data_IF_183060155025
#
_entry.id   IF_183060155025
#
_cell.length_a   1.000
_cell.length_b   1.000
_cell.length_c   1.000
_cell.angle_alpha   90.00
_cell.angle_beta   90.00
_cell.angle_gamma   90.00
#
_symmetry.space_group_name_H-M   'P 1'
#
loop_
_entity.id
_entity.type
_entity.pdbx_description
1 polymer ?
#
# COMPACT_ATOMS: atom_id res chain seq x y z
N UNK A 1 -2.87 31.61 19.74
CA UNK A 1 -2.77 31.04 18.28
C UNK A 1 -1.54 30.46 17.92
N UNK A 2 -0.17 30.98 18.14
CA UNK A 2 0.57 30.04 17.89
C UNK A 2 1.17 29.54 18.72
N UNK A 3 1.06 28.84 19.58
CA UNK A 3 1.47 28.20 20.73
C UNK A 3 0.72 26.77 19.96
N UNK A 4 -0.69 26.51 20.07
CA UNK A 4 -1.73 25.83 19.71
C UNK A 4 -1.30 25.28 18.84
N UNK A 5 -0.68 26.00 17.32
CA UNK A 5 -0.53 25.75 16.51
C UNK A 5 0.67 24.35 16.21
N UNK A 6 2.07 25.30 17.55
CA UNK A 6 3.32 24.27 17.88
C UNK A 6 2.83 22.69 17.96
N UNK A 7 2.26 22.77 19.40
CA UNK A 7 1.82 22.07 20.24
C UNK A 7 1.33 20.77 19.16
N UNK A 8 0.42 21.60 18.16
CA UNK A 8 -0.33 20.34 17.62
C UNK A 8 0.39 19.44 16.53
N UNK A 9 1.51 20.80 15.90
CA UNK A 9 2.61 19.99 15.31
C UNK A 9 3.31 19.05 15.36
N UNK A 10 3.56 19.28 16.71
CA UNK A 10 4.78 18.71 17.37
C UNK A 10 4.25 17.14 18.09
N UNK A 11 3.10 17.44 18.27
CA UNK A 11 1.98 16.23 18.81
C UNK A 11 2.55 15.30 17.24
N UNK A 12 1.92 15.91 16.49
CA UNK A 12 1.93 15.31 14.78
C UNK A 12 2.96 14.06 14.30
N UNK A 13 4.38 15.30 14.75
CA UNK A 13 5.34 14.94 14.25
C UNK A 13 5.59 13.41 15.07
N UNK A 14 5.45 13.43 16.68
CA UNK A 14 5.59 12.33 17.89
C UNK A 14 5.11 11.60 17.25
N UNK A 15 3.60 11.59 17.22
CA UNK A 15 2.75 9.80 16.40
C UNK A 15 2.70 9.56 15.32
N UNK A 16 3.19 10.41 14.47
CA UNK A 16 3.92 10.31 13.23
C UNK A 16 4.95 9.22 13.09
N UNK A 17 6.28 9.55 13.74
CA UNK A 17 7.23 9.40 14.14
C UNK A 17 7.42 7.94 14.75
N UNK A 18 6.18 7.74 16.21
CA UNK A 18 5.85 6.51 16.83
C UNK A 18 5.01 5.58 15.56
N UNK A 19 4.15 5.62 14.44
CA UNK A 19 3.40 4.78 14.14
C UNK A 19 4.20 4.38 12.94
N UNK A 20 5.52 5.12 12.60
CA UNK A 20 6.39 4.52 11.71
C UNK A 20 7.50 3.58 12.05
N UNK A 21 8.05 4.03 13.02
CA UNK A 21 8.72 2.97 14.43
C UNK A 21 7.79 1.55 14.57
N UNK A 22 6.73 1.86 15.19
CA UNK A 22 6.09 0.86 15.31
C UNK A 22 5.55 -0.40 14.45
N UNK A 23 5.31 0.27 13.07
CA UNK A 23 4.62 -0.42 12.04
C UNK A 23 6.43 -0.80 11.12
N UNK A 24 7.05 -0.23 11.30
CA UNK A 24 8.34 -0.80 10.68
C UNK A 24 9.35 -1.82 11.69
N UNK A 25 8.85 -1.76 12.72
CA UNK A 25 9.14 -2.63 13.74
C UNK A 25 8.41 -4.08 14.03
N UNK A 26 7.03 -4.14 13.85
CA UNK A 26 6.24 -5.11 13.44
C UNK A 26 6.55 -5.64 11.97
N UNK A 27 6.66 -5.05 10.98
CA UNK A 27 7.32 -5.33 9.85
C UNK A 27 8.50 -6.15 9.80
N UNK A 28 9.26 -5.84 10.33
CA UNK A 28 10.83 -6.56 10.56
C UNK A 28 10.59 -7.98 10.99
N UNK A 29 9.73 -7.73 12.09
CA UNK A 29 9.68 -9.43 12.87
C UNK A 29 9.06 -10.05 11.77
N UNK A 30 7.63 -9.76 11.62
CA UNK A 30 7.20 -10.59 10.69
C UNK A 30 8.24 -11.19 9.59
N UNK A 31 8.60 -10.15 9.15
CA UNK A 31 9.26 -10.29 7.78
C UNK A 31 10.73 -11.51 8.34
N UNK A 32 11.50 -11.51 9.07
CA UNK A 32 12.64 -12.33 10.03
C UNK A 32 11.53 -13.43 9.84
N UNK A 33 10.44 -13.78 10.50
CA UNK A 33 9.72 -14.87 10.63
C UNK A 33 9.67 -15.76 9.41
N UNK A 34 8.74 -14.73 8.01
CA UNK A 34 8.59 -15.32 7.04
C UNK A 34 9.45 -15.50 6.17
N UNK A 35 10.67 -15.00 6.19
CA UNK A 35 12.03 -15.48 5.82
C UNK A 35 12.70 -16.77 5.96
N UNK A 36 11.91 -17.03 7.50
CA UNK A 36 12.40 -18.66 7.67
C UNK A 36 11.28 -19.90 7.10
N UNK A 37 10.43 -19.33 6.89
CA UNK A 37 9.23 -19.91 6.84
C UNK A 37 8.79 -20.48 4.49
N UNK A 38 9.20 -19.22 4.22
CA UNK A 38 8.99 -18.80 2.72
C UNK A 38 10.51 -19.28 2.02
N UNK A 39 10.61 -19.81 0.73
CA UNK A 39 12.01 -20.07 0.21
C UNK A 39 12.30 -19.06 -0.69
N UNK A 40 13.63 -18.79 -0.74
CA UNK A 40 13.92 -17.47 -1.42
C UNK A 40 13.26 -16.95 -3.20
N UNK A 41 12.60 -18.20 -3.71
CA UNK A 41 11.98 -18.35 -4.89
C UNK A 41 11.27 -17.44 -4.69
N UNK A 42 9.96 -17.66 -3.75
CA UNK A 42 8.73 -16.83 -3.43
C UNK A 42 9.34 -15.27 -3.49
N UNK A 43 10.41 -15.12 -2.47
CA UNK A 43 10.93 -13.35 -2.81
C UNK A 43 11.14 -13.22 -3.75
N UNK A 44 11.85 -13.69 -4.76
CA UNK A 44 12.22 -13.33 -6.07
C UNK A 44 11.21 -13.05 -7.02
N UNK A 45 9.84 -14.08 -6.85
CA UNK A 45 8.89 -13.58 -7.61
C UNK A 45 8.29 -12.07 -7.16
N UNK A 46 8.36 -11.86 -5.80
CA UNK A 46 7.62 -10.80 -5.66
C UNK A 46 8.78 -9.46 -6.07
N UNK A 47 10.01 -9.90 -5.62
CA UNK A 47 10.88 -8.83 -6.32
C UNK A 47 11.11 -8.02 -7.88
N UNK A 48 10.51 -9.55 -8.24
CA UNK A 48 10.58 -9.07 -9.67
C UNK A 48 9.09 -8.05 -9.88
N UNK A 49 7.78 -8.67 -9.61
CA UNK A 49 6.67 -8.01 -9.26
C UNK A 49 6.76 -6.36 -8.86
N UNK A 50 8.08 -6.40 -7.95
CA UNK A 50 8.14 -4.98 -7.27
C UNK A 50 8.90 -3.94 -8.00
N UNK A 51 9.18 -4.26 -9.05
CA UNK A 51 9.54 -3.44 -10.08
C UNK A 51 8.40 -2.87 -11.14
N UNK A 52 7.29 -3.72 -11.62
CA UNK A 52 6.24 -3.38 -12.25
C UNK A 52 5.39 -2.21 -11.43
N UNK A 53 5.38 -2.94 -10.27
CA UNK A 53 4.33 -2.12 -9.20
C UNK A 53 4.81 -0.72 -9.07
N UNK A 54 5.92 -0.83 -8.64
CA UNK A 54 6.59 0.72 -8.61
C UNK A 54 6.32 1.69 -9.83
N UNK A 55 6.61 1.22 -10.24
CA UNK A 55 6.52 2.09 -11.70
C UNK A 55 4.67 2.11 -11.93
N UNK A 56 3.81 0.89 -11.80
CA UNK A 56 2.46 1.47 -11.84
C UNK A 56 2.08 2.36 -10.74
N UNK A 57 2.85 2.45 -9.21
CA UNK A 57 2.91 3.67 -8.29
C UNK A 57 2.91 4.76 -8.86
N UNK A 58 3.91 4.79 -9.50
CA UNK A 58 4.58 6.23 -10.01
C UNK A 58 3.74 6.51 -11.06
N UNK A 59 3.37 5.96 -11.94
CA UNK A 59 2.15 6.36 -12.80
C UNK A 59 0.96 7.12 -12.20
N UNK A 60 0.17 6.48 -11.45
CA UNK A 60 -0.99 6.74 -10.88
C UNK A 60 -0.79 7.62 -9.52
N UNK A 61 0.08 8.25 -8.90
CA UNK A 61 0.84 8.83 -8.13
C UNK A 61 0.50 10.83 -8.75
N UNK A 62 1.34 10.45 -9.81
CA UNK A 62 1.34 11.66 -11.15
C UNK A 62 1.72 13.09 -10.43
N UNK A 63 1.79 13.19 -8.49
CA UNK A 63 1.96 14.31 -7.78
C UNK A 63 0.49 14.92 -7.68
N UNK A 64 -0.82 14.38 -8.05
CA UNK A 64 -1.57 15.08 -7.52
C UNK A 64 -2.32 15.07 -6.19
N UNK A 65 -1.88 13.68 -5.18
CA UNK A 65 -2.17 13.66 -4.07
C UNK A 65 -0.82 14.95 -3.40
N UNK A 66 0.07 14.76 -3.75
CA UNK A 66 0.46 16.38 -3.06
C UNK A 66 0.26 17.72 -3.14
N UNK A 67 -0.34 17.50 -4.53
CA UNK A 67 -0.78 19.13 -5.29
C UNK A 67 -2.11 19.49 -4.10
N UNK A 68 -3.27 18.53 -3.86
CA UNK A 68 -4.02 18.12 -2.94
C UNK A 68 -4.20 18.64 -1.15
N UNK A 69 -2.31 18.41 -1.07
CA UNK A 69 -1.67 18.38 0.23
C UNK A 69 -1.85 19.95 0.47
N UNK A 70 -0.74 20.50 -0.95
CA UNK A 70 -1.26 21.93 -1.36
C UNK A 70 -1.62 23.29 -1.14
N UNK A 71 -2.58 22.91 -1.54
CA UNK A 71 -3.67 23.69 -1.82
C UNK A 71 -4.35 24.13 -0.68
N UNK A 72 -4.73 25.75 -0.25
CA UNK A 72 -5.25 26.12 1.13
C UNK A 72 -6.36 25.87 1.07
N UNK A 73 -7.13 26.26 -0.56
CA UNK A 73 -8.56 26.57 -0.54
C UNK A 73 -9.26 25.27 -1.39
N UNK A 74 -9.45 24.00 -0.65
CA UNK A 74 -9.24 23.18 -1.25
C UNK A 74 -11.32 23.13 -1.31
N UNK A 75 -11.76 22.46 -2.68
CA UNK A 75 -13.32 22.62 -2.70
C UNK A 75 -13.47 21.11 -2.64
N UNK A 76 -14.81 20.68 -2.17
CA UNK A 76 -14.94 19.05 -2.62
C UNK A 76 -14.55 18.87 -3.96
N UNK A 77 -15.21 19.53 -5.12
CA UNK A 77 -14.71 19.26 -6.44
C UNK A 77 -13.74 18.83 -6.57
N UNK A 78 -12.64 19.22 -6.45
CA UNK A 78 -10.84 19.35 -6.09
C UNK A 78 -10.91 17.48 -5.76
N UNK A 79 -11.53 17.46 -4.65
CA UNK A 79 -11.30 15.89 -4.05
C UNK A 79 -11.81 15.07 -4.81
N UNK A 80 -12.85 15.56 -5.27
CA UNK A 80 -13.91 14.22 -6.21
C UNK A 80 -13.11 14.09 -7.39
N UNK A 81 -12.16 15.60 -8.58
CA UNK A 81 -11.68 15.30 -9.16
C UNK A 81 -10.26 14.54 -9.04
N UNK A 82 -9.80 14.72 -8.19
CA UNK A 82 -8.43 13.89 -7.79
C UNK A 82 -8.93 12.28 -7.61
N UNK A 83 -9.81 12.07 -6.70
CA UNK A 83 -10.15 10.67 -6.46
C UNK A 83 -10.84 10.18 -8.06
N UNK A 84 -11.85 10.64 -8.90
CA UNK A 84 -11.74 9.88 -9.88
C UNK A 84 -10.80 9.63 -11.37
N UNK A 85 -9.59 10.66 -10.64
CA UNK A 85 -8.37 10.48 -11.70
C UNK A 85 -7.77 9.22 -11.45
N UNK A 86 -7.52 8.85 -9.69
CA UNK A 86 -6.73 8.14 -9.24
C UNK A 86 -7.44 6.60 -9.40
N UNK A 87 -8.53 6.76 -9.65
CA UNK A 87 -9.07 5.83 -10.02
C UNK A 87 -9.36 5.37 -11.27
N UNK A 88 -9.47 5.85 -12.07
CA UNK A 88 -9.23 6.05 -13.62
C UNK A 88 -7.99 5.47 -14.25
N UNK A 89 -7.03 6.19 -13.46
CA UNK A 89 -5.80 5.82 -14.10
C UNK A 89 -5.00 4.34 -13.24
N UNK A 90 -5.53 4.26 -11.77
CA UNK A 90 -5.46 2.92 -11.19
C UNK A 90 -6.10 1.70 -11.92
N UNK A 91 -7.03 1.72 -12.66
CA UNK A 91 -8.40 0.60 -13.35
C UNK A 91 -7.30 0.46 -14.90
N UNK A 92 -6.95 1.60 -15.24
CA UNK A 92 -6.36 1.50 -16.59
C UNK A 92 -5.07 0.80 -16.19
N UNK A 93 -3.82 1.38 -15.28
CA UNK A 93 -2.92 0.34 -14.95
C UNK A 93 -2.74 -0.79 -14.93
N UNK A 94 -4.02 -1.24 -13.95
CA UNK A 94 -4.09 -2.93 -13.45
C UNK A 94 -4.52 -3.37 -15.05
N UNK A 95 -5.48 -2.84 -15.58
CA UNK A 95 -5.31 -3.41 -16.72
C UNK A 95 -4.77 -3.82 -17.81
N UNK A 96 -3.57 -2.84 -18.30
CA UNK A 96 -2.04 -3.30 -18.85
C UNK A 96 -1.45 -3.88 -18.04
N UNK A 97 -1.69 -4.20 -16.86
CA UNK A 97 -0.59 -5.07 -16.01
C UNK A 97 -1.21 -6.64 -15.85
N UNK A 98 -2.56 -6.78 -16.00
CA UNK A 98 -3.91 -7.95 -16.25
C UNK A 98 -3.14 -8.77 -17.36
N UNK A 99 -3.49 -7.73 -18.75
CA UNK A 99 -2.96 -8.15 -19.76
C UNK A 99 -1.45 -8.45 -20.34
N UNK A 100 -0.76 -7.30 -19.73
CA UNK A 100 0.91 -8.05 -19.24
C UNK A 100 1.19 -9.22 -18.77
N UNK A 101 0.14 -9.77 -17.96
CA UNK A 101 1.07 -10.33 -17.17
C UNK A 101 1.41 -11.88 -17.85
N UNK A 102 1.04 -12.60 -18.94
CA UNK A 102 2.16 -13.31 -19.39
C UNK A 102 3.00 -13.18 -20.02
N UNK A 103 3.10 -12.09 -20.64
CA UNK A 103 4.19 -11.94 -21.21
C UNK A 103 5.48 -11.33 -20.25
N UNK A 104 5.06 -10.77 -18.50
CA UNK A 104 5.93 -10.88 -17.94
C UNK A 104 6.02 -12.40 -17.06
N UNK A 105 5.39 -13.16 -16.89
CA UNK A 105 5.62 -14.57 -16.58
C UNK A 105 7.23 -15.03 -17.80
N UNK A 106 6.39 -14.96 -18.98
CA UNK A 106 7.45 -15.42 -20.22
C UNK A 106 9.10 -14.73 -20.31
N UNK A 107 8.94 -13.97 -19.92
CA UNK A 107 10.16 -13.28 -19.75
C UNK A 107 10.94 -13.53 -18.64
N UNK A 108 10.38 -13.89 -17.70
CA UNK A 108 10.65 -14.74 -16.44
C UNK A 108 10.99 -16.04 -16.55
N UNK A 109 10.08 -16.79 -17.44
CA UNK A 109 9.97 -18.35 -17.72
C UNK A 109 9.06 -18.67 -16.74
N UNK A 110 8.65 -18.23 -15.58
CA UNK A 110 7.74 -18.52 -14.49
C UNK A 110 6.31 -18.71 -15.20
N UNK A 111 5.57 -19.34 -14.98
CA UNK A 111 4.30 -19.42 -15.20
C UNK A 111 2.91 -19.21 -14.47
N UNK A 112 3.86 -19.67 -12.93
CA UNK A 112 3.08 -19.20 -11.48
C UNK A 112 2.88 -17.54 -11.66
N UNK A 113 4.35 -16.75 -12.28
CA UNK A 113 3.56 -15.25 -12.00
C UNK A 113 3.01 -14.94 -12.39
N UNK A 114 2.18 -15.25 -13.61
CA UNK A 114 0.47 -14.53 -14.52
C UNK A 114 -0.57 -14.59 -13.60
N UNK A 115 -0.19 -15.65 -12.71
CA UNK A 115 -1.33 -15.60 -11.59
C UNK A 115 -1.11 -14.56 -10.47
N UNK A 116 0.32 -14.83 -9.53
CA UNK A 116 0.44 -13.86 -9.02
C UNK A 116 0.24 -12.27 -9.66
N UNK A 117 0.67 -12.19 -10.52
CA UNK A 117 1.07 -10.53 -10.85
C UNK A 117 -0.89 -10.40 -11.30
N UNK A 118 -1.47 -11.24 -11.77
CA UNK A 118 -3.08 -10.78 -11.64
C UNK A 118 -3.71 -10.32 -10.16
N UNK A 119 -3.26 -11.28 -9.14
CA UNK A 119 -3.83 -11.08 -7.79
C UNK A 119 -3.32 -9.77 -7.37
N UNK A 120 -1.83 -9.83 -7.53
CA UNK A 120 -0.94 -8.82 -6.80
C UNK A 120 -1.48 -7.16 -7.27
N UNK A 121 -2.02 -7.38 -8.44
CA UNK A 121 -1.93 -5.94 -8.87
C UNK A 121 -3.40 -5.61 -8.46
N UNK A 122 -3.76 -6.05 -7.78
CA UNK A 122 -5.52 -6.37 -7.16
C UNK A 122 -5.15 -5.17 -6.30
N UNK A 123 -4.11 -5.09 -5.58
CA UNK A 123 -3.71 -4.00 -4.53
C UNK A 123 -3.96 -2.44 -5.43
N UNK A 124 -3.21 -2.58 -6.15
CA UNK A 124 -3.03 -1.22 -6.90
C UNK A 124 -5.08 -0.45 -6.89
N UNK A 125 -5.94 -0.62 -7.38
CA UNK A 125 -7.17 -0.10 -7.38
C UNK A 125 -7.69 -0.24 -6.05
N UNK A 126 -7.48 -1.51 -5.03
CA UNK A 126 -7.96 -0.76 -3.75
C UNK A 126 -7.04 -0.01 -3.10
N UNK A 127 -5.42 0.15 -3.20
CA UNK A 127 -5.48 1.37 -3.16
C UNK A 127 -5.47 3.18 -3.14
N UNK A 128 -6.04 3.24 -4.81
CA UNK A 128 -6.31 4.03 -5.33
C UNK A 128 -7.47 4.90 -4.55
N UNK A 129 -8.91 3.45 -4.01
CA UNK A 129 -9.64 4.05 -3.32
C UNK A 129 -9.19 4.52 -2.12
N UNK A 130 -8.12 3.85 -1.42
CA UNK A 130 -8.01 4.89 -0.02
C UNK A 130 -6.72 5.77 -0.44
N UNK A 131 -6.30 6.26 -0.82
CA UNK A 131 -5.42 7.31 -1.05
C UNK A 131 -6.04 8.53 -1.01
N UNK A 132 -7.44 9.02 -1.27
CA UNK A 132 -8.41 10.03 -1.59
C UNK A 132 -8.39 10.55 0.26
N UNK A 133 -8.60 9.33 0.83
CA UNK A 133 -9.33 9.65 2.38
C UNK A 133 -7.83 9.93 3.08
N UNK A 134 -6.96 9.09 3.10
CA UNK A 134 -5.40 9.23 3.69
C UNK A 134 -5.16 10.52 3.37
N UNK A 135 -5.32 11.08 2.27
CA UNK A 135 -5.07 12.73 1.74
C UNK A 135 -5.60 13.64 2.63
N UNK A 136 -6.80 12.97 2.74
CA UNK A 136 -7.85 14.15 3.74
C UNK A 136 -7.62 13.99 5.06
N UNK A 137 -7.02 13.09 5.50
CA UNK A 137 -6.61 12.53 7.15
C UNK A 137 -5.23 13.37 7.40
N UNK A 138 -4.19 13.18 6.22
CA UNK A 138 -3.25 13.95 6.11
C UNK A 138 -3.48 15.69 5.99
N UNK A 139 -4.35 16.12 5.63
CA UNK A 139 -4.97 17.39 5.56
C UNK A 139 -5.33 18.19 6.95
N UNK A 140 -6.09 17.27 7.36
CA UNK A 140 -6.67 17.32 8.94
C UNK A 140 -5.44 17.26 10.38
N UNK A 141 -4.74 17.07 9.93
CA UNK A 141 -3.15 16.63 10.55
C UNK A 141 -4.27 15.70 11.73
N UNK A 142 -4.62 14.55 11.28
CA UNK A 142 -4.99 13.72 12.17
C UNK A 142 -4.07 12.62 12.30
N UNK A 143 -2.54 12.60 11.99
CA UNK A 143 -1.83 11.69 12.40
C UNK A 143 -1.44 10.59 13.29
N UNK A 144 -2.56 10.75 14.54
CA UNK A 144 -2.88 9.72 15.31
C UNK A 144 -3.34 8.30 14.45
N UNK A 145 -4.72 8.55 13.53
CA UNK A 145 -5.66 7.99 13.26
C UNK A 145 -4.90 7.13 11.83
N UNK A 146 -4.12 7.86 11.40
CA UNK A 146 -2.92 7.49 10.40
C UNK A 146 -1.83 6.34 10.88
N UNK A 147 -1.79 6.27 12.20
CA UNK A 147 -0.34 5.90 13.04
C UNK A 147 -1.42 4.30 13.45
N UNK A 148 -2.27 4.95 13.83
CA UNK A 148 -2.90 3.85 14.24
C UNK A 148 -3.42 2.47 13.02
N UNK A 149 -4.06 3.27 12.29
CA UNK A 149 -4.82 2.43 10.74
C UNK A 149 -2.97 1.79 10.24
N UNK A 150 -2.46 2.35 10.34
CA UNK A 150 -1.02 1.56 10.38
C UNK A 150 -0.26 0.29 10.52
N UNK A 151 -0.54 1.08 11.88
CA UNK A 151 0.11 -0.44 13.34
C UNK A 151 -1.19 -1.61 12.71
N UNK A 152 -2.47 -1.62 12.95
CA UNK A 152 -3.83 -2.38 12.78
C UNK A 152 -3.58 -3.00 10.98
N UNK A 153 -3.10 -2.44 9.93
CA UNK A 153 -2.93 -2.83 9.21
C UNK A 153 -1.91 -4.24 8.81
N UNK A 154 -0.40 -3.56 9.46
CA UNK A 154 0.28 -4.51 9.55
C UNK A 154 0.41 -5.28 10.15
N UNK A 155 -0.24 -5.29 11.72
CA UNK A 155 -0.60 -6.51 12.67
C UNK A 155 -1.53 -7.46 11.61
N UNK A 156 -2.51 -6.86 11.02
CA UNK A 156 -3.51 -8.19 10.51
C UNK A 156 -3.25 -8.50 9.40
N UNK A 157 -2.59 -7.57 8.38
CA UNK A 157 -1.91 -8.81 7.40
C UNK A 157 -0.67 -9.62 7.39
N UNK A 158 -0.11 -9.28 8.68
CA UNK A 158 1.39 -9.88 8.75
C UNK A 158 0.97 -11.26 9.23
N UNK A 159 -0.22 -11.44 10.60
CA UNK A 159 -0.61 -12.40 11.21
C UNK A 159 -1.36 -13.40 9.87
N UNK A 160 -2.59 -12.83 8.80
CA UNK A 160 -2.96 -13.91 7.98
C UNK A 160 -1.50 -14.19 7.12
N UNK A 161 -0.44 -13.23 6.77
CA UNK A 161 0.40 -13.82 6.10
C UNK A 161 1.14 -15.09 6.21
N UNK A 162 1.44 -14.94 7.85
CA UNK A 162 2.12 -15.63 8.70
C UNK A 162 1.39 -17.07 8.45
N UNK A 163 -0.32 -17.22 8.93
CA UNK A 163 -0.94 -18.13 9.15
C UNK A 163 -0.81 -19.04 7.64
N UNK A 164 -1.01 -18.36 6.83
CA UNK A 164 -0.80 -18.55 5.34
C UNK A 164 0.88 -19.50 4.59
N UNK A 165 1.60 -18.63 5.13
CA UNK A 165 3.04 -19.18 5.13
C UNK A 165 3.57 -20.83 5.75
N UNK A 166 2.41 -20.70 7.14
CA UNK A 166 2.56 -21.72 7.84
C UNK A 166 2.29 -23.21 7.19
N UNK A 167 1.28 -22.66 6.92
CA UNK A 167 0.11 -24.26 5.69
C UNK A 167 0.82 -23.89 5.26
N UNK A 168 1.79 -23.28 4.23
CA UNK A 168 2.99 -23.73 3.02
C UNK A 168 1.89 -23.43 1.59
N UNK A 169 1.37 -22.23 1.58
CA UNK A 169 0.83 -21.29 0.62
C UNK A 169 1.95 -20.81 -0.07
N UNK A 170 3.29 -20.58 0.44
CA UNK A 170 4.57 -19.66 -0.54
C UNK A 170 4.51 -18.72 -0.82
N UNK A 171 4.55 -18.33 -1.91
CA UNK A 171 4.59 -16.71 -2.90
C UNK A 171 2.87 -16.00 -2.35
N UNK A 172 1.91 -16.79 -2.70
CA UNK A 172 0.27 -16.24 -1.76
C UNK A 172 0.46 -15.97 -0.79
N UNK A 173 0.93 -16.74 0.43
CA UNK A 173 0.74 -15.82 1.61
C UNK A 173 1.31 -14.10 1.51
N UNK A 174 2.69 -13.70 0.67
CA UNK A 174 2.76 -12.55 0.59
C UNK A 174 1.63 -11.90 -0.38
N UNK A 175 1.59 -12.30 -1.17
CA UNK A 175 0.34 -11.80 -2.33
C UNK A 175 -1.04 -10.84 -1.49
N UNK A 176 -1.54 -12.17 -0.30
CA UNK A 176 -2.66 -11.80 0.42
C UNK A 176 -2.02 -10.93 1.52
N UNK A 177 -0.49 -10.60 2.18
CA UNK A 177 -0.72 -9.68 3.12
C UNK A 177 -0.61 -8.58 2.35
N UNK A 178 -0.24 -8.56 0.96
CA UNK A 178 -0.14 -7.18 0.79
C UNK A 178 -2.11 -6.64 0.61
N UNK A 179 -2.76 -7.49 -0.11
CA UNK A 179 -4.00 -6.75 -0.62
C UNK A 179 -4.80 -6.87 0.83
N UNK A 180 -4.62 -7.63 1.83
CA UNK A 180 -5.58 -7.78 3.40
C UNK A 180 -4.66 -6.17 4.25
N UNK A 181 -3.52 -6.00 3.66
CA UNK A 181 -2.96 -4.67 4.36
C UNK A 181 -3.77 -3.15 3.45
N UNK A 182 -3.68 -3.08 1.88
CA UNK A 182 -4.45 -2.17 1.46
C UNK A 182 -5.89 -2.04 2.15
N UNK A 183 -6.66 -3.15 2.08
CA UNK A 183 -7.63 -3.51 2.64
C UNK A 183 -8.31 -2.92 3.89
N UNK A 184 -7.32 -3.38 4.64
CA UNK A 184 -7.75 -2.68 6.24
C UNK A 184 -7.61 -1.01 6.46
N UNK A 185 -6.27 -0.91 5.28
CA UNK A 185 -5.78 0.87 5.32
C UNK A 185 -6.98 1.36 4.74
N UNK A 186 -8.08 0.63 3.84
CA UNK A 186 -9.17 1.18 3.29
C UNK A 186 -10.09 1.63 4.38
N UNK A 187 -10.41 0.18 5.30
CA UNK A 187 -11.98 0.45 6.01
C UNK A 187 -11.35 1.25 7.40
N UNK A 188 -10.04 2.06 7.67
CA UNK A 188 -9.62 2.41 8.59
C UNK A 188 -10.26 3.94 8.21
#
# INVERSE_FOLDING_TARGET
MNSDIRSMGISGVKWASIGRFSSQGISFVLGLILARLLLPSDYGMLGMLGVFTAFAGSFIDCGFGSALIRKLDRTEIDCSTVFYYNLGASLLVYMVMFLGAPFIADFYKQPLLTNVTRIACLTIPIGALCSVHSNLLYCQLRFRDIAIGNILATFFSGGIGLLLAYNGYGVWALVCQGIIASLVNCCY
#
